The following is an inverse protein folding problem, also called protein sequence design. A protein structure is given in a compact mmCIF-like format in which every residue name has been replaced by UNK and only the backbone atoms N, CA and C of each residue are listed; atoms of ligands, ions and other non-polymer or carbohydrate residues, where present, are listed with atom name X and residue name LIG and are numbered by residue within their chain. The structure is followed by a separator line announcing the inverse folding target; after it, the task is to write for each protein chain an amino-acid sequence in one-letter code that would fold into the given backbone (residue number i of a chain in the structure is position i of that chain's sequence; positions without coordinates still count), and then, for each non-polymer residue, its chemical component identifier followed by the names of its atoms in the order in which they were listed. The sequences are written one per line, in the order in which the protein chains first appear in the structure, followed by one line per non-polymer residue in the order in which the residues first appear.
data_IF_831706396388
#
_entry.id   IF_831706396388
#
_cell.length_a   1.000
_cell.length_b   1.000
_cell.length_c   1.000
_cell.angle_alpha   90.00
_cell.angle_beta   90.00
_cell.angle_gamma   90.00
#
_symmetry.space_group_name_H-M   'P 1'
#
loop_
_entity.id
_entity.type
_entity.pdbx_description
1 polymer ?
#
# COMPACT_ATOMS: atom_id res chain seq x y z
N UNK A 1 -3.78 -3.22 19.94
CA UNK A 1 -2.76 -4.47 19.01
C UNK A 1 -1.13 -4.09 18.87
N UNK A 2 0.06 -5.11 18.98
CA UNK A 2 1.16 -4.27 18.49
C UNK A 2 1.51 -3.87 17.15
N UNK A 3 2.64 -3.14 16.93
CA UNK A 3 3.03 -2.84 15.73
C UNK A 3 3.34 -3.63 14.67
N UNK A 4 4.51 -4.88 15.84
CA UNK A 4 4.72 -5.58 15.02
C UNK A 4 3.67 -6.79 14.39
N UNK A 5 2.77 -7.12 15.10
CA UNK A 5 1.51 -8.06 14.47
C UNK A 5 0.86 -6.96 13.22
N UNK A 6 0.85 -5.82 13.08
CA UNK A 6 0.45 -5.21 11.99
C UNK A 6 1.50 -5.27 11.07
N UNK A 7 2.47 -5.40 11.05
CA UNK A 7 3.52 -5.56 9.88
C UNK A 7 3.76 -6.29 9.25
N UNK A 8 3.44 -7.63 10.42
CA UNK A 8 3.58 -9.19 9.92
C UNK A 8 2.05 -9.47 9.26
N UNK A 9 1.10 -8.75 9.51
CA UNK A 9 -0.35 -8.60 9.03
C UNK A 9 0.04 -8.12 7.53
N UNK A 10 0.40 -7.23 7.20
CA UNK A 10 0.41 -6.57 5.89
C UNK A 10 1.36 -7.38 5.28
N UNK A 11 2.73 -8.23 5.77
CA UNK A 11 3.83 -8.99 5.06
C UNK A 11 3.05 -9.87 4.19
N UNK A 12 2.17 -10.79 4.93
CA UNK A 12 1.29 -11.31 4.82
C UNK A 12 0.26 -11.28 3.50
N UNK A 13 -0.45 -10.44 3.57
CA UNK A 13 -1.23 -9.72 2.18
C UNK A 13 -0.22 -9.38 1.25
N UNK A 14 0.84 -8.93 1.39
CA UNK A 14 1.70 -8.63 0.46
C UNK A 14 2.48 -9.57 -0.61
N UNK A 15 2.67 -10.87 0.08
CA UNK A 15 2.60 -11.99 -0.05
C UNK A 15 1.68 -12.94 -0.62
N UNK A 16 0.39 -12.58 -0.33
CA UNK A 16 -0.89 -13.00 -1.37
C UNK A 16 -0.50 -12.87 -2.33
N UNK A 17 -0.65 -10.63 -2.13
CA UNK A 17 -0.58 -9.97 -3.51
C UNK A 17 0.30 -10.45 -4.88
N UNK A 18 1.33 -11.00 -4.71
CA UNK A 18 2.69 -11.52 -5.25
C UNK A 18 2.09 -12.72 -6.29
N UNK A 19 1.34 -13.26 -5.19
CA UNK A 19 0.71 -14.60 -5.69
C UNK A 19 -0.61 -14.59 -7.18
N UNK A 20 -1.07 -13.24 -6.57
CA UNK A 20 -2.28 -13.01 -7.24
C UNK A 20 -1.81 -12.15 -8.55
N UNK A 21 -0.78 -11.86 -8.69
CA UNK A 21 -0.04 -10.84 -9.42
C UNK A 21 0.96 -11.53 -10.79
N UNK A 22 0.65 -13.07 -10.63
CA UNK A 22 1.87 -13.55 -10.88
C UNK A 22 1.48 -13.43 -12.60
N UNK A 23 0.31 -13.30 -13.25
CA UNK A 23 0.45 -13.84 -14.64
C UNK A 23 0.46 -12.01 -15.39
N UNK A 24 0.68 -11.18 -14.20
CA UNK A 24 0.13 -9.56 -14.88
C UNK A 24 -1.16 -9.10 -13.56
N UNK A 25 -0.95 -7.78 -13.71
CA UNK A 25 -2.13 -7.39 -13.28
C UNK A 25 -2.62 -5.74 -14.14
N UNK A 26 -3.23 -4.77 -14.07
CA UNK A 26 -4.17 -4.10 -14.69
C UNK A 26 -3.63 -3.04 -13.22
N UNK A 27 -3.47 -1.62 -13.78
CA UNK A 27 -3.37 -0.26 -12.83
C UNK A 27 -4.67 -0.23 -11.85
N UNK A 28 -5.70 -0.86 -12.64
CA UNK A 28 -7.02 -1.00 -11.57
C UNK A 28 -6.73 -1.78 -10.82
N UNK A 29 -6.37 -2.93 -11.02
CA UNK A 29 -6.04 -4.02 -9.67
C UNK A 29 -4.89 -3.99 -9.09
N UNK A 30 -3.98 -2.96 -8.66
CA UNK A 30 -2.79 -2.60 -8.43
C UNK A 30 -3.33 -1.38 -7.79
N UNK A 31 -4.31 -0.49 -7.66
CA UNK A 31 -4.81 0.15 -7.15
C UNK A 31 -6.07 -0.19 -5.82
N UNK A 32 -6.62 -1.30 -6.56
CA UNK A 32 -7.18 -2.25 -5.21
C UNK A 32 -6.44 -2.71 -4.27
N UNK A 33 -5.18 -3.48 -4.65
CA UNK A 33 -4.48 -3.99 -3.94
C UNK A 33 -4.05 -3.17 -2.72
N UNK A 34 -3.26 -1.98 -3.49
CA UNK A 34 -3.33 -0.84 -2.04
C UNK A 34 -3.77 -0.33 -1.68
N UNK A 35 -5.57 0.14 -1.70
CA UNK A 35 -6.25 0.25 -0.78
C UNK A 35 -6.53 -0.36 0.05
N UNK A 36 -6.64 -2.00 -0.10
CA UNK A 36 -6.82 -2.92 0.91
C UNK A 36 -5.80 -2.98 1.57
N UNK A 37 -4.40 -2.55 1.27
CA UNK A 37 -3.48 -2.84 2.13
C UNK A 37 -3.30 -1.41 2.88
N UNK A 38 -3.65 -0.66 2.57
CA UNK A 38 -3.87 0.79 3.19
C UNK A 38 -5.24 0.57 4.59
N UNK A 39 -6.32 -0.06 3.63
CA UNK A 39 -7.16 -0.13 4.72
C UNK A 39 -6.74 -0.94 6.11
N UNK A 40 -6.44 -2.13 5.72
CA UNK A 40 -5.58 -3.08 6.60
C UNK A 40 -4.65 -2.49 7.59
N UNK A 41 -3.48 -1.64 7.28
CA UNK A 41 -2.60 -1.01 7.98
C UNK A 41 -3.34 0.16 8.55
N UNK A 42 -4.04 1.02 8.40
CA UNK A 42 -4.09 1.71 8.97
C UNK A 42 -5.47 1.59 10.11
N UNK A 43 -6.21 0.64 9.83
CA UNK A 43 -7.37 0.18 11.14
C UNK A 43 -6.69 -0.39 11.90
N UNK A 44 -5.36 -1.41 11.46
CA UNK A 44 -4.47 -1.88 12.61
C UNK A 44 -3.27 -1.09 13.13
N UNK A 45 -3.20 -0.05 12.53
CA UNK A 45 -2.08 1.27 13.74
C UNK A 45 -3.08 1.77 14.22
N UNK A 46 -3.90 2.42 13.98
CA UNK A 46 -5.01 2.78 14.86
C UNK A 46 -5.42 2.30 16.38
N UNK A 47 -5.42 0.86 16.05
CA UNK A 47 -5.58 0.59 17.56
C UNK A 47 -3.92 -0.16 18.04
N UNK A 48 -2.64 1.34 17.55
CA UNK A 48 -1.21 0.26 18.21
C UNK A 48 -1.42 1.74 19.04
N UNK A 49 -1.30 1.45 20.45
CA UNK A 49 -0.31 2.66 21.46
C UNK A 49 1.19 2.54 21.51
N UNK A 50 1.43 3.93 21.73
CA UNK A 50 2.79 4.42 21.83
C UNK A 50 3.32 5.01 20.57
N UNK A 51 2.80 4.88 19.37
CA UNK A 51 2.96 5.45 18.31
C UNK A 51 2.35 6.52 17.76
N UNK A 52 3.04 7.39 16.96
CA UNK A 52 2.23 9.24 17.17
C UNK A 52 1.53 8.86 15.80
N UNK A 53 0.66 9.65 15.19
CA UNK A 53 -0.31 9.71 14.19
C UNK A 53 1.35 10.18 13.05
N UNK A 54 1.79 11.36 12.63
CA UNK A 54 2.76 10.58 11.76
C UNK A 54 3.87 9.72 11.75
N UNK A 55 4.04 8.84 12.79
CA UNK A 55 4.90 7.78 12.70
C UNK A 55 3.51 6.47 11.77
N UNK A 56 2.65 6.38 12.55
CA UNK A 56 1.78 5.21 11.86
C UNK A 56 1.52 5.52 10.40
N UNK A 57 1.52 7.24 9.79
CA UNK A 57 1.20 7.88 8.54
C UNK A 57 2.94 7.11 7.87
N UNK A 58 3.78 6.99 8.19
CA UNK A 58 4.58 6.60 7.54
C UNK A 58 5.07 5.05 7.49
N UNK A 59 4.60 4.67 8.64
CA UNK A 59 4.42 2.87 8.31
C UNK A 59 3.50 2.59 7.49
N UNK A 60 2.65 3.00 7.33
CA UNK A 60 1.89 2.27 6.15
C UNK A 60 2.10 2.68 4.85
N UNK A 61 2.79 4.36 4.68
CA UNK A 61 2.86 4.61 3.57
C UNK A 61 4.50 3.64 3.21
N UNK A 62 5.40 3.25 3.99
CA UNK A 62 6.27 2.52 2.98
C UNK A 62 6.25 0.89 3.35
N UNK A 63 5.04 0.97 3.85
CA UNK A 63 4.06 -0.77 3.28
C UNK A 63 3.56 -0.32 1.89
N UNK A 64 2.94 0.71 1.41
CA UNK A 64 2.26 0.94 0.15
C UNK A 64 3.55 0.89 -0.80
N UNK A 65 5.02 1.34 -0.14
CA UNK A 65 6.17 2.00 -1.08
C UNK A 65 6.73 0.16 -1.54
N UNK A 66 6.51 -0.92 -0.50
CA UNK A 66 6.81 -1.93 -0.85
C UNK A 66 6.00 -2.81 -1.49
N UNK A 67 4.28 -2.47 -1.84
CA UNK A 67 3.81 -3.08 -2.83
C UNK A 67 4.20 -2.54 -3.88
N UNK A 68 4.15 -1.28 -4.14
CA UNK A 68 4.84 -0.78 -5.56
C UNK A 68 6.10 -1.26 -6.08
N UNK A 69 7.11 -0.78 -5.10
CA UNK A 69 8.68 -2.20 -5.92
C UNK A 69 8.53 -3.10 -5.91
N UNK A 70 7.33 -4.12 -5.53
CA UNK A 70 7.27 -5.21 -5.62
C UNK A 70 6.44 -6.00 -6.93
N UNK A 71 5.47 -4.70 -7.07
CA UNK A 71 3.91 -5.04 -7.79
C UNK A 71 4.08 -4.50 -9.05
N UNK A 72 4.82 -3.15 -9.26
CA UNK A 72 4.47 -2.36 -10.47
C UNK A 72 5.10 -2.91 -11.63
N UNK A 73 6.01 -3.09 -11.90
CA UNK A 73 6.81 -4.03 -13.18
C UNK A 73 5.54 -5.12 -13.53
N UNK A 74 4.71 -5.88 -12.83
CA UNK A 74 3.69 -6.49 -13.67
C UNK A 74 2.42 -6.06 -14.11
N UNK A 75 2.23 -4.53 -13.90
CA UNK A 75 1.17 -3.56 -14.48
C UNK A 75 1.46 -3.43 -15.79
N UNK A 76 2.82 -3.33 -16.47
CA UNK A 76 3.54 -2.75 -17.56
C UNK A 76 3.35 -4.20 -18.68
N UNK A 77 2.88 -4.06 -19.21
CA UNK A 77 3.55 -4.68 -20.46
C UNK A 77 4.48 -4.93 -21.57
N UNK A 78 5.75 -5.91 -21.53
CA UNK A 78 6.66 -6.38 -21.81
C UNK A 78 7.08 -5.19 -23.33
N UNK A 79 6.39 -4.70 -24.49
CA UNK A 79 6.30 -3.52 -25.12
C UNK A 79 6.72 -1.91 -24.43
N UNK A 80 6.07 -2.16 -23.51
CA UNK A 80 6.19 -0.67 -22.90
C UNK A 80 7.27 -0.59 -21.71
N UNK A 81 7.86 -1.74 -21.39
CA UNK A 81 8.78 -1.87 -19.98
C UNK A 81 10.26 -0.41 -20.71
N UNK A 82 10.82 -0.41 -21.81
CA UNK A 82 11.63 0.37 -21.81
C UNK A 82 11.20 2.31 -21.35
N UNK A 83 10.06 2.09 -21.63
CA UNK A 83 9.02 3.94 -21.29
C UNK A 83 9.13 3.62 -19.58
N UNK A 84 8.58 2.71 -19.41
CA UNK A 84 8.45 2.18 -17.92
C UNK A 84 9.82 2.78 -16.90
N UNK A 85 10.94 2.14 -17.79
CA UNK A 85 12.10 2.05 -16.94
C UNK A 85 12.57 3.99 -17.06
N UNK A 86 11.97 4.56 -16.92
CA UNK A 86 12.42 6.05 -17.33
C UNK A 86 11.14 6.59 -16.37
N UNK A 87 10.06 6.22 -15.97
CA UNK A 87 9.23 6.98 -15.46
C UNK A 87 8.93 6.18 -13.81
N UNK A 88 9.15 4.98 -13.78
CA UNK A 88 8.91 4.30 -12.98
C UNK A 88 9.31 5.20 -11.60
N UNK A 89 10.69 5.89 -11.85
CA UNK A 89 10.53 6.78 -10.69
C UNK A 89 9.48 8.20 -10.21
N UNK A 90 9.36 8.55 -11.08
CA UNK A 90 7.94 9.78 -11.19
C UNK A 90 6.42 9.31 -10.75
N UNK A 91 6.15 7.91 -11.25
CA UNK A 91 4.89 6.96 -10.66
C UNK A 91 5.22 6.62 -9.75
N UNK A 92 6.28 5.84 -9.16
CA UNK A 92 6.01 5.52 -7.40
C UNK A 92 6.05 6.74 -7.38
N UNK A 93 6.71 8.03 -6.75
CA UNK A 93 6.45 9.22 -6.14
C UNK A 93 4.98 9.85 -6.39
N UNK A 94 4.31 9.88 -7.06
CA UNK A 94 2.54 9.88 -7.16
C UNK A 94 2.12 8.99 -6.30
N UNK A 95 2.32 7.72 -6.29
CA UNK A 95 1.75 7.03 -6.04
C UNK A 95 1.74 6.77 -4.60
N UNK A 96 3.06 7.28 -4.04
CA UNK A 96 3.23 7.45 -2.73
C UNK A 96 2.52 9.17 -2.12
N UNK A 97 2.49 9.67 -2.64
CA UNK A 97 1.86 10.94 -2.39
C UNK A 97 -0.06 10.66 -2.55
N UNK A 98 -0.50 9.70 -3.63
CA UNK A 98 -2.20 9.48 -3.55
C UNK A 98 -2.16 8.37 -2.17
N UNK A 99 -0.79 7.23 -1.83
CA UNK A 99 -0.65 6.81 -0.40
C UNK A 99 -1.64 7.24 0.92
N UNK A 100 -0.11 8.61 1.06
CA UNK A 100 -0.26 9.75 2.06
C UNK A 100 -1.36 10.04 2.11
N UNK A 101 -1.95 10.83 0.86
CA UNK A 101 -3.67 11.28 0.61
C UNK A 101 -4.44 10.26 1.37
N UNK A 102 -4.37 9.29 0.87
CA UNK A 102 -5.27 8.31 1.55
C UNK A 102 -5.77 7.61 2.57
N UNK A 103 -4.18 7.22 3.72
CA UNK A 103 -3.96 7.77 4.68
C UNK A 103 -4.97 8.51 5.73
N UNK A 104 -5.17 9.65 5.27
CA UNK A 104 -5.54 10.53 6.43
C UNK A 104 -7.40 10.51 5.34
N UNK A 105 -7.44 10.08 4.38
CA UNK A 105 -8.89 9.99 4.07
C UNK A 105 -9.49 9.06 4.78
N UNK A 106 -8.53 7.63 5.02
CA UNK A 106 -9.13 6.63 5.74
C UNK A 106 -9.59 6.61 7.05
N UNK A 107 -8.92 7.52 8.17
CA UNK A 107 -8.58 7.46 9.28
C UNK A 107 -9.96 7.84 9.90
N UNK A 108 -11.17 8.71 9.22
CA UNK A 108 -12.21 8.71 9.85
C UNK A 108 -13.55 7.72 9.46
N UNK A 109 -13.31 6.91 8.18
CA UNK A 109 -14.17 5.92 7.96
C UNK A 109 -13.76 4.41 8.75
N UNK A 110 -12.54 4.88 9.02
CA UNK A 110 -12.23 3.84 10.03
C UNK A 110 -12.87 3.66 11.28
N UNK A 111 -12.63 4.58 11.92
CA UNK A 111 -13.48 5.05 13.11
C UNK A 111 -15.05 4.93 12.80
N UNK A 112 -16.00 5.60 12.13
CA UNK A 112 -17.24 5.33 12.50
C UNK A 112 -17.42 4.15 11.69
N UNK A 113 -16.85 2.87 11.69
CA UNK A 113 -17.23 1.46 11.31
C UNK A 113 -17.25 0.74 13.07
N UNK A 114 -16.56 1.79 13.71
CA UNK A 114 -16.45 1.17 15.21
C UNK A 114 -17.01 1.58 16.34
N UNK A 115 -18.12 2.76 15.69
CA UNK A 115 -19.24 3.07 16.99
C UNK A 115 -20.16 2.56 16.65
#
# INVERSE_FOLDING_TARGET
MSETAVISRAQAFLALAREQARDGLTWGEFGRLLVELLRLTVAGLDAVTGMTGPAKKAAAVGLAATLFDSLADRCVPLVAYPVWLLIRTPVRMIVLALAGGAVEALLPLTRSVQT
#
